data_IF_749419113102
#
_entry.id   IF_749419113102
#
_cell.length_a   1.000
_cell.length_b   1.000
_cell.length_c   1.000
_cell.angle_alpha   90.00
_cell.angle_beta   90.00
_cell.angle_gamma   90.00
#
_symmetry.space_group_name_H-M   'P 1'
#
loop_
_entity.id
_entity.type
_entity.pdbx_description
1 polymer ?
#
# COMPACT_ATOMS: atom_id res chain seq x y z
N UNK A 1 28.78 5.52 22.17
CA UNK A 1 28.78 5.61 20.48
C UNK A 1 27.94 6.96 20.16
N UNK A 2 28.07 7.53 19.23
CA UNK A 2 27.07 8.26 18.97
C UNK A 2 25.49 7.90 18.61
N UNK A 3 24.47 9.12 18.83
CA UNK A 3 23.51 8.75 18.84
C UNK A 3 22.59 8.54 17.45
N UNK A 4 21.95 7.76 17.08
CA UNK A 4 21.47 7.46 15.74
C UNK A 4 20.07 7.77 16.31
N UNK A 5 19.36 8.92 15.08
CA UNK A 5 18.36 9.64 15.04
C UNK A 5 17.43 9.10 13.63
N UNK A 6 16.24 8.84 13.72
CA UNK A 6 15.10 8.30 12.65
C UNK A 6 14.44 9.66 12.30
N UNK A 7 14.06 9.92 11.62
CA UNK A 7 13.10 11.07 11.12
C UNK A 7 11.91 9.68 9.72
N UNK A 8 11.16 10.00 10.55
CA UNK A 8 10.02 9.38 9.42
C UNK A 8 8.86 10.44 9.55
N UNK A 9 8.72 10.28 8.00
CA UNK A 9 8.06 11.06 7.18
C UNK A 9 6.74 10.67 6.78
N UNK A 10 5.51 11.34 7.23
CA UNK A 10 4.58 10.28 6.64
C UNK A 10 3.45 11.61 5.91
N UNK A 11 2.44 10.99 5.52
CA UNK A 11 1.03 11.72 5.28
C UNK A 11 0.77 12.33 6.47
N UNK A 12 -0.41 11.53 7.03
CA UNK A 12 -1.13 11.85 8.29
C UNK A 12 -1.01 11.22 9.78
N UNK A 13 -0.34 10.03 9.44
CA UNK A 13 -0.01 9.19 10.77
C UNK A 13 1.05 9.90 11.18
N UNK A 14 0.89 10.52 12.83
CA UNK A 14 -0.30 9.57 13.57
C UNK A 14 -1.64 10.07 13.65
N UNK A 15 -1.63 11.68 13.11
CA UNK A 15 -2.55 12.29 13.28
C UNK A 15 -4.32 11.88 12.60
N UNK A 16 -4.41 11.22 12.09
CA UNK A 16 -5.84 10.51 11.18
C UNK A 16 -5.57 9.52 12.22
N UNK A 17 -6.81 8.67 12.56
CA UNK A 17 -6.71 7.40 12.80
C UNK A 17 -7.75 6.68 11.79
N UNK A 18 -8.45 7.49 11.36
CA UNK A 18 -9.35 6.83 9.99
C UNK A 18 -8.45 6.53 8.42
N UNK A 19 -6.77 6.96 9.10
CA UNK A 19 -6.19 6.65 7.44
C UNK A 19 -5.39 5.26 7.62
N UNK A 20 -5.36 5.11 6.44
CA UNK A 20 -5.11 3.41 6.01
C UNK A 20 -3.44 3.44 6.20
N UNK A 21 -2.90 4.35 6.67
CA UNK A 21 -1.27 5.10 6.66
C UNK A 21 -1.23 3.94 8.28
N UNK A 22 -2.12 4.08 9.33
CA UNK A 22 -1.81 3.39 10.94
C UNK A 22 -1.88 2.24 11.00
N UNK A 23 -2.79 1.30 10.09
CA UNK A 23 -2.36 -0.13 9.85
C UNK A 23 -1.00 -0.35 10.11
N UNK A 24 -0.02 -0.13 8.84
CA UNK A 24 0.96 -0.22 8.33
C UNK A 24 2.40 -0.07 9.15
N UNK A 25 1.96 1.70 9.54
CA UNK A 25 3.39 2.33 9.91
C UNK A 25 3.12 2.28 11.75
N UNK A 26 2.20 1.74 11.92
CA UNK A 26 2.00 1.33 13.44
C UNK A 26 3.19 0.29 13.85
N UNK A 27 2.81 -0.71 13.70
CA UNK A 27 4.02 -1.97 14.01
C UNK A 27 5.25 -2.19 13.64
N UNK A 28 5.49 -1.35 12.28
CA UNK A 28 6.54 -0.51 12.01
C UNK A 28 7.39 0.07 12.82
N UNK A 29 6.84 1.33 13.21
CA UNK A 29 7.21 2.25 14.33
C UNK A 29 8.02 1.72 15.41
N UNK A 30 7.07 0.67 16.10
CA UNK A 30 7.16 -0.29 17.18
C UNK A 30 8.77 -0.15 17.22
N UNK A 31 8.71 -1.54 16.32
CA UNK A 31 10.43 -1.56 15.55
C UNK A 31 11.44 -1.07 15.64
N UNK A 32 11.19 0.17 14.70
CA UNK A 32 11.85 1.28 14.91
C UNK A 32 11.80 1.60 15.85
N UNK A 33 11.43 2.12 16.90
CA UNK A 33 11.63 2.75 18.66
C UNK A 33 12.57 2.01 19.02
N UNK A 34 12.62 0.15 19.06
CA UNK A 34 13.90 -0.12 19.30
C UNK A 34 14.76 -0.57 18.95
N UNK A 35 15.25 -0.36 17.76
CA UNK A 35 16.49 -0.70 16.51
C UNK A 35 17.14 0.98 16.98
N UNK A 36 16.60 2.31 16.77
CA UNK A 36 16.81 3.84 17.10
C UNK A 36 16.86 4.41 18.06
N UNK A 37 18.32 5.08 18.38
CA UNK A 37 18.46 5.63 19.56
C UNK A 37 16.85 6.66 19.86
N UNK A 38 16.44 7.24 19.04
CA UNK A 38 15.49 8.15 19.01
C UNK A 38 14.55 8.29 17.58
N UNK A 39 13.47 8.27 17.57
CA UNK A 39 12.71 7.96 16.32
C UNK A 39 11.83 9.62 16.49
N UNK A 40 11.87 10.23 15.25
CA UNK A 40 10.89 11.62 15.06
C UNK A 40 10.27 11.37 14.09
N UNK A 41 8.31 11.36 14.51
CA UNK A 41 7.43 11.01 13.55
C UNK A 41 7.21 12.68 12.96
N UNK A 42 7.25 12.68 11.28
CA UNK A 42 7.14 14.77 10.72
C UNK A 42 5.89 13.76 9.82
N UNK A 43 4.64 14.09 10.67
CA UNK A 43 3.55 14.08 9.56
C UNK A 43 3.47 15.23 8.37
N UNK A 44 3.07 15.38 6.82
CA UNK A 44 2.77 15.93 6.07
C UNK A 44 1.66 16.87 6.40
N UNK A 45 0.28 16.81 7.04
CA UNK A 45 -0.63 17.53 7.19
C UNK A 45 -0.84 18.40 8.56
N UNK A 46 -1.18 19.38 8.11
CA UNK A 46 -1.46 19.95 9.38
C UNK A 46 -2.45 20.24 10.49
N UNK A 47 -2.48 20.36 11.95
CA UNK A 47 -3.57 19.84 12.61
C UNK A 47 -4.16 21.01 12.88
N UNK A 48 -5.11 21.49 13.68
CA UNK A 48 -5.38 22.51 14.54
C UNK A 48 -4.35 22.22 16.08
N UNK A 49 -4.07 23.44 16.60
CA UNK A 49 -2.91 23.56 17.86
C UNK A 49 -3.90 22.58 18.76
N UNK A 50 -5.31 22.50 19.19
CA UNK A 50 -5.55 21.87 20.39
C UNK A 50 -5.33 19.93 20.48
N UNK A 51 -5.19 19.61 18.86
CA UNK A 51 -4.95 18.43 18.89
C UNK A 51 -2.91 18.21 18.79
N UNK A 52 -2.71 19.27 18.23
CA UNK A 52 -1.47 19.33 18.44
C UNK A 52 -0.64 18.83 20.09
N UNK A 53 -1.25 19.79 21.10
CA UNK A 53 -0.82 19.10 22.18
C UNK A 53 -0.66 18.12 22.22
N UNK A 54 -1.32 16.84 21.78
CA UNK A 54 -1.39 15.35 22.15
C UNK A 54 0.37 14.84 21.61
N UNK A 55 0.84 15.31 21.30
CA UNK A 55 1.88 14.35 19.93
C UNK A 55 3.22 14.98 20.83
N UNK A 56 3.27 16.12 21.28
CA UNK A 56 4.53 16.88 21.53
C UNK A 56 5.99 16.26 21.74
N UNK A 57 6.12 14.95 22.25
CA UNK A 57 7.23 14.58 22.69
C UNK A 57 7.83 13.56 21.50
N UNK A 58 6.76 12.93 20.56
CA UNK A 58 7.24 11.93 19.08
C UNK A 58 7.27 12.50 17.97
N UNK A 59 6.12 13.33 17.97
CA UNK A 59 5.91 14.37 16.41
C UNK A 59 6.28 15.36 16.41
N UNK A 60 7.18 16.11 15.16
CA UNK A 60 7.10 17.30 15.05
C UNK A 60 6.29 18.06 14.17
N UNK A 61 5.92 18.74 14.22
CA UNK A 61 4.71 19.24 13.49
C UNK A 61 5.23 20.59 13.06
N UNK A 62 6.05 21.38 13.20
CA UNK A 62 7.09 22.51 12.81
C UNK A 62 7.47 22.56 10.94
N UNK A 63 7.46 21.15 10.64
CA UNK A 63 7.56 21.25 9.15
C UNK A 63 6.14 21.15 8.53
N UNK A 64 5.01 20.85 9.09
CA UNK A 64 3.69 20.98 8.66
C UNK A 64 3.38 22.35 8.47
N UNK A 65 3.92 23.23 9.57
CA UNK A 65 3.65 24.89 9.14
C UNK A 65 4.05 25.02 8.06
N UNK A 66 5.65 24.91 8.38
CA UNK A 66 6.43 25.52 6.88
C UNK A 66 5.67 25.16 5.50
N UNK A 67 5.51 24.31 5.14
CA UNK A 67 5.17 23.43 3.55
C UNK A 67 3.58 23.69 3.84
N UNK A 68 3.25 24.73 4.53
CA UNK A 68 1.55 24.80 4.80
C UNK A 68 1.66 26.86 4.66
N UNK A 69 2.86 27.45 4.38
CA UNK A 69 2.69 28.97 4.97
C UNK A 69 1.95 29.59 3.51
N UNK A 70 2.27 30.73 3.70
CA UNK A 70 1.26 31.62 2.27
C UNK A 70 2.08 31.35 1.19
N UNK A 71 1.21 31.51 0.32
CA UNK A 71 1.37 30.77 -1.10
C UNK A 71 2.39 31.91 -1.81
N UNK A 72 2.33 32.59 -1.52
CA UNK A 72 4.12 33.85 -2.09
C UNK A 72 5.20 33.42 -2.04
N UNK A 73 5.08 32.92 -0.25
CA UNK A 73 6.59 32.30 0.44
C UNK A 73 6.59 31.42 -0.16
N UNK A 74 5.63 29.87 -0.36
CA UNK A 74 6.10 28.87 -0.74
C UNK A 74 6.64 28.77 -2.34
N UNK A 75 5.84 29.88 -2.96
CA UNK A 75 6.07 30.15 -5.01
C UNK A 75 7.83 30.40 -4.97
N UNK A 76 8.38 31.33 -3.73
CA UNK A 76 9.35 31.94 -3.81
C UNK A 76 10.33 30.92 -3.56
N UNK A 77 10.36 30.09 -2.48
CA UNK A 77 10.93 28.66 -2.12
C UNK A 77 11.00 27.61 -2.97
N UNK A 78 10.13 27.13 -3.92
CA UNK A 78 9.99 26.54 -5.09
C UNK A 78 10.67 27.37 -6.54
N UNK A 79 10.57 28.63 -6.56
CA UNK A 79 11.74 28.49 -7.72
C UNK A 79 12.80 29.22 -7.90
N UNK A 80 13.35 29.50 -6.55
CA UNK A 80 14.48 29.58 -5.55
C UNK A 80 15.65 28.23 -5.86
N UNK A 81 14.79 26.89 -5.62
CA UNK A 81 15.50 25.83 -6.03
C UNK A 81 15.75 25.10 -7.48
N UNK A 82 16.72 25.24 -7.69
CA UNK A 82 17.50 24.54 -9.21
C UNK A 82 16.57 23.80 -9.53
N UNK A 83 16.64 22.52 -8.86
CA UNK A 83 15.90 20.92 -9.21
C UNK A 83 14.41 21.69 -10.22
N UNK A 84 13.45 22.94 -9.21
CA UNK A 84 12.25 23.35 -10.19
C UNK A 84 12.77 23.13 -11.98
N UNK A 85 14.06 23.99 -12.33
CA UNK A 85 14.19 24.47 -13.02
C UNK A 85 14.47 23.66 -14.25
N UNK A 86 15.27 22.49 -13.63
CA UNK A 86 15.75 21.11 -14.19
C UNK A 86 14.29 20.51 -14.55
N UNK A 87 13.63 20.07 -13.61
CA UNK A 87 12.12 19.31 -13.74
C UNK A 87 11.44 20.74 -14.67
N UNK A 88 11.14 21.66 -14.75
CA UNK A 88 9.84 22.42 -15.67
C UNK A 88 9.77 21.82 -16.69
N UNK A 89 10.82 21.71 -17.80
CA UNK A 89 10.70 21.71 -19.26
C UNK A 89 9.91 20.02 -19.07
N UNK A 90 10.49 19.36 -18.58
CA UNK A 90 9.80 17.50 -18.13
C UNK A 90 8.18 18.07 -18.40
N UNK A 91 8.30 18.51 -16.94
CA UNK A 91 6.21 18.64 -16.50
C UNK A 91 5.86 19.75 -17.74
N UNK A 92 6.42 20.54 -18.46
CA UNK A 92 5.30 21.20 -19.36
C UNK A 92 5.15 20.53 -20.51
N UNK A 93 6.19 19.75 -20.99
CA UNK A 93 6.08 18.52 -21.52
C UNK A 93 4.88 17.49 -21.90
N UNK A 94 4.99 16.54 -20.79
CA UNK A 94 4.08 16.01 -19.88
C UNK A 94 2.93 15.73 -19.47
N UNK A 95 2.20 17.23 -19.01
CA UNK A 95 1.48 17.42 -18.34
C UNK A 95 0.86 18.91 -18.62
N UNK A 96 1.29 19.75 -19.28
CA UNK A 96 1.20 21.06 -19.56
C UNK A 96 1.56 22.00 -17.96
N UNK A 97 0.43 23.00 -18.04
CA UNK A 97 0.25 23.41 -16.97
C UNK A 97 0.00 23.20 -15.52
N UNK A 98 -0.82 22.33 -15.42
CA UNK A 98 -0.38 20.64 -14.55
C UNK A 98 0.85 20.30 -14.25
N UNK A 99 1.61 20.02 -14.53
CA UNK A 99 2.92 19.67 -14.96
C UNK A 99 3.53 20.57 -14.17
N UNK A 100 3.94 21.90 -14.41
CA UNK A 100 4.67 22.99 -14.22
C UNK A 100 4.42 23.27 -12.99
N UNK A 101 3.19 23.38 -12.31
CA UNK A 101 2.20 23.56 -10.97
C UNK A 101 2.87 22.42 -10.06
N UNK A 102 2.77 20.86 -10.43
CA UNK A 102 2.99 20.00 -9.71
C UNK A 102 4.74 19.94 -9.25
N UNK A 103 5.67 20.18 -10.45
CA UNK A 103 6.94 20.91 -10.38
C UNK A 103 7.20 21.92 -9.29
N UNK A 104 6.68 22.80 -9.44
CA UNK A 104 6.60 24.18 -8.46
C UNK A 104 6.35 23.63 -6.52
N UNK A 105 4.92 23.19 -6.73
CA UNK A 105 4.68 22.35 -5.22
C UNK A 105 5.72 21.73 -4.62
N UNK A 106 6.24 20.71 -5.56
CA UNK A 106 7.14 19.51 -5.23
C UNK A 106 8.32 20.27 -5.06
N UNK A 107 9.00 21.19 -5.81
CA UNK A 107 10.27 22.56 -5.48
C UNK A 107 10.07 23.11 -4.08
N UNK A 108 9.01 23.49 -3.82
CA UNK A 108 8.61 24.68 -2.84
C UNK A 108 8.16 23.67 -1.66
N UNK A 109 8.26 22.37 -1.50
CA UNK A 109 7.75 21.07 -0.45
C UNK A 109 9.73 21.18 -0.51
N UNK A 110 10.17 20.47 -0.93
CA UNK A 110 11.35 20.50 -0.82
C UNK A 110 12.55 21.39 -0.28
N UNK A 111 11.90 22.68 -0.86
CA UNK A 111 12.93 23.60 0.13
C UNK A 111 12.55 23.98 1.06
N UNK A 112 11.47 23.94 1.39
CA UNK A 112 11.31 24.10 3.15
C UNK A 112 11.68 23.28 3.98
N UNK A 113 11.29 21.69 3.28
CA UNK A 113 11.76 20.87 3.85
C UNK A 113 13.49 20.52 4.20
N UNK A 114 14.20 20.66 2.92
CA UNK A 114 15.76 21.26 3.48
C UNK A 114 16.10 21.75 4.14
N UNK A 115 15.49 23.38 4.53
CA UNK A 115 15.57 24.40 5.18
C UNK A 115 15.47 23.57 6.67
N UNK A 116 14.24 22.85 6.83
CA UNK A 116 13.60 22.47 8.11
C UNK A 116 14.73 21.84 8.86
N UNK A 117 15.14 20.67 7.97
CA UNK A 117 16.24 19.51 8.37
C UNK A 117 17.74 19.94 8.51
N UNK A 118 17.87 20.92 8.13
CA UNK A 118 19.34 21.92 7.95
C UNK A 118 19.56 22.52 9.52
N UNK A 119 18.27 23.27 9.96
CA UNK A 119 17.85 23.64 11.17
C UNK A 119 17.81 23.12 12.33
N UNK A 120 16.94 21.81 11.91
CA UNK A 120 16.23 21.07 13.32
C UNK A 120 17.57 20.20 13.74
N UNK A 121 18.49 19.51 12.81
CA UNK A 121 19.32 19.07 13.36
C UNK A 121 20.83 19.24 13.18
N UNK A 122 21.93 18.82 14.49
CA UNK A 122 23.42 19.45 14.08
C UNK A 122 24.09 18.28 13.14
N UNK A 123 25.32 19.88 12.60
CA UNK A 123 25.83 18.25 11.54
C UNK A 123 26.59 17.37 12.02
N UNK A 124 26.72 17.28 13.71
CA UNK A 124 27.45 16.04 14.08
C UNK A 124 26.64 15.06 14.27
N UNK A 125 25.10 15.21 14.16
CA UNK A 125 24.17 14.04 14.30
C UNK A 125 24.55 13.02 13.27
N UNK A 126 24.22 12.05 13.38
CA UNK A 126 23.78 10.60 12.69
C UNK A 126 21.93 10.82 12.37
N UNK A 127 21.68 10.96 11.11
CA UNK A 127 20.77 11.28 10.93
C UNK A 127 19.90 10.33 9.70
N UNK A 128 18.64 9.22 9.93
CA UNK A 128 18.22 8.63 8.69
C UNK A 128 16.96 9.27 8.30
N UNK A 129 16.80 9.71 7.32
CA UNK A 129 15.14 10.60 6.59
C UNK A 129 14.85 9.25 5.94
N UNK A 130 14.21 8.65 6.73
CA UNK A 130 12.82 7.86 5.62
C UNK A 130 11.60 8.50 5.45
N UNK A 131 11.26 8.53 4.54
CA UNK A 131 9.36 8.64 3.48
C UNK A 131 8.87 7.78 3.46
N UNK A 132 7.75 7.61 4.36
CA UNK A 132 7.08 6.50 3.74
C UNK A 132 6.75 6.83 2.64
N UNK A 133 6.27 7.78 2.01
CA UNK A 133 5.49 8.02 0.64
C UNK A 133 6.49 8.85 0.00
N UNK A 134 6.59 8.65 -1.09
CA UNK A 134 7.72 9.15 -2.21
C UNK A 134 6.82 10.89 -2.38
N UNK A 135 7.12 11.95 -2.25
CA UNK A 135 6.83 13.22 -2.05
C UNK A 135 7.56 14.29 -2.22
N UNK A 136 7.17 15.65 -2.30
CA UNK A 136 8.68 16.50 -2.38
C UNK A 136 9.32 16.81 -1.05
N UNK A 137 8.60 16.12 0.18
CA UNK A 137 9.62 15.99 1.41
C UNK A 137 10.74 15.09 1.25
N UNK A 138 10.22 14.02 0.33
CA UNK A 138 11.12 12.74 -0.18
C UNK A 138 12.32 13.68 -0.79
N UNK A 139 12.82 15.05 -1.80
CA UNK A 139 13.67 15.40 -2.54
C UNK A 139 14.22 16.50 -1.18
N UNK A 140 13.24 17.05 -0.91
CA UNK A 140 14.21 18.07 0.48
C UNK A 140 15.01 16.95 1.24
N UNK A 141 14.23 15.87 1.75
CA UNK A 141 15.51 15.10 2.52
C UNK A 141 16.62 14.57 2.02
N UNK A 142 16.53 14.03 0.66
CA UNK A 142 17.26 13.79 -0.43
C UNK A 142 18.89 15.16 -0.08
N UNK A 143 17.77 15.89 -0.58
CA UNK A 143 18.90 17.03 -0.70
C UNK A 143 19.39 17.21 0.35
N UNK A 144 19.08 17.52 1.78
CA UNK A 144 19.72 17.91 2.97
C UNK A 144 20.88 16.90 3.57
N UNK A 145 20.80 15.16 3.22
CA UNK A 145 21.62 14.53 3.35
C UNK A 145 22.70 14.10 2.53
N UNK A 146 22.69 14.61 1.12
CA UNK A 146 23.85 15.11 0.56
C UNK A 146 24.74 16.12 1.08
N UNK A 147 24.47 17.07 1.91
CA UNK A 147 24.94 18.29 2.08
C UNK A 147 25.68 17.71 3.92
N UNK A 148 25.44 16.55 4.23
CA UNK A 148 26.14 16.24 5.20
C UNK A 148 26.38 14.80 5.64
N UNK A 149 28.02 14.59 5.51
CA UNK A 149 28.42 13.12 5.70
C UNK A 149 27.36 11.81 6.16
N UNK A 150 27.00 12.63 7.42
CA UNK A 150 26.62 11.34 8.21
C UNK A 150 25.24 11.47 7.94
N UNK A 151 24.50 12.27 7.22
CA UNK A 151 23.05 12.19 7.30
C UNK A 151 22.65 11.04 5.79
N UNK A 152 21.54 10.01 5.65
CA UNK A 152 21.08 9.69 4.90
C UNK A 152 19.96 9.42 4.89
N UNK A 153 19.18 9.54 3.40
CA UNK A 153 17.69 9.57 2.72
C UNK A 153 17.44 8.07 2.38
N UNK A 154 16.24 8.02 2.61
CA UNK A 154 15.53 6.67 2.10
C UNK A 154 13.98 6.98 1.66
N UNK A 155 13.40 6.16 0.68
CA UNK A 155 11.87 6.52 0.80
C UNK A 155 11.22 4.84 0.92
N UNK A 156 10.31 4.82 0.91
CA UNK A 156 9.77 3.26 0.44
C UNK A 156 8.49 3.94 -0.51
N UNK A 157 8.13 3.06 -1.42
CA UNK A 157 6.84 3.96 -2.73
C UNK A 157 6.16 2.33 -2.99
N UNK A 158 5.19 2.60 -2.94
CA UNK A 158 3.61 2.41 -3.15
C UNK A 158 3.14 2.25 -4.30
N UNK A 159 1.92 1.70 -4.56
CA UNK A 159 1.32 1.78 -6.00
C UNK A 159 0.92 3.35 -6.34
N UNK A 160 0.59 4.07 -5.48
CA UNK A 160 0.10 5.97 -5.79
C UNK A 160 0.96 6.91 -5.88
N UNK A 161 1.97 6.07 -5.60
CA UNK A 161 3.18 6.99 -5.38
C UNK A 161 4.54 6.67 -6.23
N UNK A 162 4.03 5.67 -7.13
CA UNK A 162 5.10 4.90 -7.97
C UNK A 162 4.70 4.95 -9.49
N UNK A 163 3.13 4.45 -9.10
CA UNK A 163 2.91 3.98 -11.00
C UNK A 163 2.16 5.34 -11.20
N UNK A 164 3.01 6.25 -12.61
CA UNK A 164 2.66 7.31 -13.20
C UNK A 164 0.84 7.09 -13.66
N UNK A 165 0.30 6.00 -13.96
CA UNK A 165 -0.76 5.69 -14.73
C UNK A 165 -1.74 5.84 -13.49
N UNK A 166 -1.34 5.79 -12.44
CA UNK A 166 -2.41 6.09 -11.18
C UNK A 166 -2.50 7.62 -11.07
N UNK A 167 -1.74 8.48 -11.59
CA UNK A 167 -1.46 9.95 -11.20
C UNK A 167 -2.23 10.85 -12.22
N UNK A 168 -3.09 12.24 -12.01
CA UNK A 168 -3.90 13.05 -13.13
C UNK A 168 -2.58 13.07 -14.22
N UNK A 169 -2.49 12.87 -15.22
CA UNK A 169 -2.05 12.93 -16.46
C UNK A 169 -0.96 11.91 -16.69
N UNK A 170 -0.35 11.06 -16.06
CA UNK A 170 0.28 10.18 -15.74
C UNK A 170 1.67 10.77 -15.65
N UNK A 171 1.56 12.24 -14.59
CA UNK A 171 2.60 12.76 -14.84
C UNK A 171 3.03 12.68 -13.01
N UNK A 172 4.42 11.89 -12.68
CA UNK A 172 5.05 11.98 -11.69
C UNK A 172 5.67 12.95 -11.48
N UNK A 173 6.22 13.60 -10.76
CA UNK A 173 7.26 14.85 -10.65
C UNK A 173 8.58 14.32 -10.38
N UNK A 174 9.37 14.47 -10.92
CA UNK A 174 10.83 14.32 -10.70
C UNK A 174 11.09 12.97 -10.02
N UNK A 175 10.31 12.00 -11.01
CA UNK A 175 10.78 11.13 -11.90
C UNK A 175 11.12 10.41 -13.18
N UNK A 176 12.46 9.77 -13.69
CA UNK A 176 12.90 9.46 -12.28
C UNK A 176 14.30 9.81 -11.45
N UNK A 177 14.35 11.30 -11.65
CA UNK A 177 15.48 11.83 -10.92
C UNK A 177 15.55 12.06 -9.32
N UNK A 178 14.35 11.81 -8.88
CA UNK A 178 14.43 11.66 -7.29
C UNK A 178 15.46 10.78 -6.78
N UNK A 179 15.55 9.31 -7.25
CA UNK A 179 15.90 8.13 -6.51
C UNK A 179 17.30 8.19 -6.68
N UNK A 180 17.96 8.86 -7.88
CA UNK A 180 19.65 9.03 -7.77
C UNK A 180 19.95 9.93 -6.54
N UNK A 181 19.05 10.76 -6.17
CA UNK A 181 19.61 11.61 -5.13
C UNK A 181 19.69 11.12 -3.21
N UNK A 182 18.77 9.42 -3.63
CA UNK A 182 18.63 8.39 -1.96
C UNK A 182 19.86 8.10 -2.04
N UNK A 183 19.98 7.28 -0.79
CA UNK A 183 20.48 6.17 -0.56
C UNK A 183 20.42 4.92 -0.89
N UNK A 184 19.14 4.90 -0.42
CA UNK A 184 18.32 3.59 -0.94
C UNK A 184 16.63 4.11 -1.49
N UNK A 185 16.13 3.21 -2.41
CA UNK A 185 15.04 3.33 -2.15
C UNK A 185 14.38 1.96 -2.27
N UNK A 186 13.31 1.91 -1.40
CA UNK A 186 12.38 0.60 -0.95
C UNK A 186 10.89 0.49 -1.46
N UNK A 187 11.11 -0.51 -2.29
CA UNK A 187 9.53 -0.91 -3.23
C UNK A 187 8.97 -1.93 -2.18
N UNK A 188 7.78 -1.81 -2.35
CA UNK A 188 6.28 -2.83 -1.66
C UNK A 188 6.74 -4.08 -1.91
N UNK A 189 6.99 -4.43 -3.34
CA UNK A 189 6.98 -5.39 -4.19
C UNK A 189 7.45 -5.45 -5.04
N UNK A 190 8.12 -6.96 -5.93
CA UNK A 190 9.45 -7.28 -7.00
C UNK A 190 9.10 -6.55 -8.07
N UNK A 191 7.65 -6.57 -8.27
CA UNK A 191 7.02 -5.75 -9.66
C UNK A 191 7.36 -4.04 -9.29
N UNK A 192 7.00 -3.85 -8.19
CA UNK A 192 7.42 -1.89 -7.95
C UNK A 192 8.55 -2.30 -8.11
N UNK A 193 9.86 -2.67 -7.66
CA UNK A 193 11.37 -3.01 -8.15
C UNK A 193 11.31 -2.98 -9.96
N UNK A 194 10.71 -4.07 -10.15
CA UNK A 194 11.21 -3.94 -11.65
C UNK A 194 10.89 -2.71 -12.60
N UNK A 195 9.77 -1.88 -12.40
CA UNK A 195 8.91 -1.29 -12.50
C UNK A 195 9.98 0.18 -12.28
N UNK A 196 10.26 0.39 -11.44
CA UNK A 196 11.40 1.51 -10.97
C UNK A 196 12.74 1.19 -12.34
N UNK A 197 12.92 0.16 -12.47
CA UNK A 197 13.59 -0.38 -13.26
C UNK A 197 13.80 -0.19 -14.85
N UNK A 198 12.04 -0.41 -15.12
CA UNK A 198 11.84 0.43 -16.58
C UNK A 198 11.72 1.84 -16.81
N UNK A 199 12.05 2.60 -15.79
CA UNK A 199 11.89 4.11 -15.75
C UNK A 199 13.68 4.11 -15.73
N UNK A 200 14.38 3.51 -15.96
CA UNK A 200 15.96 3.87 -15.95
C UNK A 200 16.68 3.98 -14.41
N UNK A 201 16.21 3.53 -12.98
CA UNK A 201 16.77 3.45 -11.97
C UNK A 201 17.47 2.23 -11.49
N UNK A 202 18.76 2.88 -11.36
CA UNK A 202 19.73 1.78 -10.52
C UNK A 202 18.96 0.51 -9.66
N UNK A 203 18.57 -0.60 -10.44
CA UNK A 203 18.10 -1.35 -9.08
C UNK A 203 18.99 -2.03 -8.26
N UNK A 204 20.34 -1.76 -8.26
CA UNK A 204 21.17 -2.00 -7.22
C UNK A 204 20.96 -1.45 -5.53
N UNK A 205 20.55 -0.14 -6.36
CA UNK A 205 19.91 0.99 -5.31
C UNK A 205 18.62 0.58 -4.50
N UNK A 206 17.39 -0.36 -5.32
CA UNK A 206 16.49 -0.66 -4.86
C UNK A 206 16.47 -2.32 -3.87
N UNK A 207 15.69 -1.90 -2.73
CA UNK A 207 15.39 -2.86 -1.76
C UNK A 207 13.67 -3.45 -1.97
N UNK A 208 13.56 -4.71 -1.94
CA UNK A 208 12.39 -4.68 -1.64
C UNK A 208 11.80 -5.19 -0.24
N UNK A 209 10.98 -4.27 0.70
CA UNK A 209 10.31 -4.38 1.71
C UNK A 209 9.13 -4.16 1.98
N UNK A 210 8.47 -5.58 1.66
CA UNK A 210 7.38 -5.71 1.93
C UNK A 210 6.65 -4.98 3.45
N UNK A 211 5.49 -4.40 2.94
CA UNK A 211 4.41 -4.20 3.68
C UNK A 211 4.05 -5.62 4.48
N UNK A 212 3.45 -5.73 5.59
CA UNK A 212 3.02 -7.27 6.62
C UNK A 212 1.61 -6.45 7.57
N UNK A 213 1.23 -7.78 8.02
CA UNK A 213 -0.13 -7.67 8.60
C UNK A 213 0.43 -8.52 9.96
N UNK A 214 -0.16 -8.02 11.34
CA UNK A 214 0.03 -8.56 12.23
C UNK A 214 -0.60 -10.20 12.08
N UNK A 215 0.13 -11.08 13.13
CA UNK A 215 -0.21 -12.31 12.66
C UNK A 215 -1.87 -12.49 13.40
N UNK A 216 -2.91 -12.91 12.86
CA UNK A 216 -4.35 -12.68 13.56
C UNK A 216 -4.55 -13.61 14.75
N UNK A 217 -3.48 -14.31 14.79
CA UNK A 217 -3.51 -15.66 15.87
C UNK A 217 -4.79 -16.86 15.52
N UNK A 218 -5.62 -16.60 14.94
CA UNK A 218 -6.72 -17.68 14.77
C UNK A 218 -6.89 -17.94 12.90
N UNK A 219 -7.15 -18.78 12.44
CA UNK A 219 -8.02 -18.81 11.41
C UNK A 219 -9.46 -19.08 10.95
N UNK A 220 -9.49 -18.61 9.78
CA UNK A 220 -10.83 -18.75 9.22
C UNK A 220 -11.07 -20.19 9.19
N UNK A 221 -12.60 -20.52 9.47
CA UNK A 221 -13.11 -21.87 9.10
C UNK A 221 -13.74 -22.07 7.55
N UNK A 222 -13.53 -23.49 6.98
CA UNK A 222 -14.09 -23.50 6.08
C UNK A 222 -16.01 -24.32 6.24
N UNK A 223 -16.45 -24.28 4.97
CA UNK A 223 -18.33 -24.22 4.76
C UNK A 223 -18.07 -25.84 5.26
N UNK A 224 -19.38 -26.74 6.13
CA UNK A 224 -19.69 -27.47 6.10
C UNK A 224 -20.78 -28.06 5.85
N UNK A 225 -21.35 -27.12 5.49
CA UNK A 225 -23.28 -27.04 4.53
C UNK A 225 -23.23 -27.31 3.38
N UNK A 226 -22.49 -27.76 2.49
CA UNK A 226 -22.73 -27.53 1.31
C UNK A 226 -22.75 -26.20 0.61
N UNK A 227 -22.90 -25.07 1.32
CA UNK A 227 -22.64 -24.03 0.47
C UNK A 227 -21.33 -23.40 0.70
N UNK A 228 -20.78 -22.94 -0.82
CA UNK A 228 -19.72 -22.32 -1.29
C UNK A 228 -19.21 -20.98 -0.51
N UNK A 229 -18.85 -19.93 0.52
CA UNK A 229 -18.99 -19.19 0.75
C UNK A 229 -17.92 -18.54 0.58
N UNK A 230 -17.81 -17.70 -0.59
CA UNK A 230 -16.85 -16.20 -1.64
C UNK A 230 -16.98 -15.71 -0.50
N UNK A 231 -15.85 -14.86 -0.75
CA UNK A 231 -15.41 -13.26 0.55
C UNK A 231 -14.56 -12.56 -0.59
N UNK A 232 -15.02 -11.51 -0.52
CA UNK A 232 -14.11 -10.46 -1.13
C UNK A 232 -14.06 -9.21 -0.33
N UNK A 233 -13.00 -8.40 -0.40
CA UNK A 233 -12.70 -6.94 0.24
C UNK A 233 -12.15 -6.10 -0.76
N UNK A 234 -12.82 -4.85 -1.34
CA UNK A 234 -12.34 -3.63 -1.45
C UNK A 234 -13.00 -2.49 -1.61
N UNK A 235 -12.58 -1.30 -1.76
CA UNK A 235 -13.47 -0.30 -1.98
C UNK A 235 -14.10 -0.59 -3.12
N UNK A 236 -15.37 -0.63 -3.56
CA UNK A 236 -16.25 -0.35 -4.40
C UNK A 236 -16.20 0.64 -5.68
N UNK A 237 -15.00 0.59 -6.51
CA UNK A 237 -15.12 0.93 -8.11
C UNK A 237 -14.46 0.67 -9.12
N UNK A 238 -14.57 0.52 -10.19
CA UNK A 238 -14.25 0.06 -11.74
C UNK A 238 -13.40 -0.65 -11.59
N UNK A 239 -11.94 -0.65 -10.86
CA UNK A 239 -11.19 -1.02 -11.27
C UNK A 239 -11.19 -2.38 -10.19
N UNK A 240 -12.19 -3.00 -9.22
CA UNK A 240 -12.15 -3.92 -8.57
C UNK A 240 -12.95 -5.27 -9.25
N UNK A 241 -13.73 -4.18 -10.27
CA UNK A 241 -14.32 -5.50 -11.08
C UNK A 241 -15.37 -6.19 -10.08
N UNK A 242 -16.47 -5.46 -9.02
CA UNK A 242 -17.12 -6.22 -8.56
C UNK A 242 -18.41 -6.69 -9.14
N UNK A 243 -18.97 -6.11 -9.77
CA UNK A 243 -19.92 -6.34 -10.61
C UNK A 243 -19.71 -7.86 -11.28
N UNK A 244 -18.85 -7.92 -12.28
CA UNK A 244 -18.19 -9.11 -12.77
C UNK A 244 -17.97 -10.29 -11.96
N UNK A 245 -17.50 -10.19 -10.70
CA UNK A 245 -17.65 -11.24 -9.81
C UNK A 245 -18.86 -11.60 -9.44
N UNK A 246 -20.33 -10.75 -9.28
CA UNK A 246 -21.59 -10.73 -9.22
C UNK A 246 -22.05 -11.75 -9.99
N UNK A 247 -22.03 -11.62 -11.33
CA UNK A 247 -22.61 -12.10 -12.61
C UNK A 247 -21.91 -12.87 -12.68
N UNK A 248 -20.36 -13.50 -13.02
CA UNK A 248 -20.11 -14.95 -12.71
C UNK A 248 -20.41 -15.75 -11.70
N UNK A 249 -21.08 -15.57 -10.51
CA UNK A 249 -21.29 -16.40 -9.05
C UNK A 249 -22.71 -16.31 -9.64
N UNK A 250 -23.60 -15.46 -10.26
CA UNK A 250 -25.00 -16.14 -10.19
C UNK A 250 -25.04 -16.57 -11.84
N UNK A 251 -24.39 -16.43 -12.80
CA UNK A 251 -24.07 -17.45 -13.87
C UNK A 251 -23.16 -19.30 -13.20
N UNK A 252 -22.45 -19.08 -12.52
CA UNK A 252 -21.97 -20.34 -12.08
C UNK A 252 -23.22 -21.12 -11.18
N UNK A 253 -24.21 -20.55 -10.72
CA UNK A 253 -25.21 -21.13 -10.14
C UNK A 253 -26.43 -21.55 -10.95
N UNK A 254 -26.42 -20.90 -11.77
CA UNK A 254 -27.45 -21.43 -12.95
C UNK A 254 -26.90 -22.62 -13.79
N UNK A 255 -25.77 -22.78 -13.42
CA UNK A 255 -25.33 -23.96 -14.47
C UNK A 255 -25.80 -25.15 -13.83
N UNK A 256 -26.42 -25.29 -12.31
CA UNK A 256 -26.33 -26.63 -12.38
C UNK A 256 -27.13 -26.17 -10.55
N UNK A 257 -28.33 -26.53 -10.75
CA UNK A 257 -29.85 -26.10 -9.87
C UNK A 257 -28.84 -27.13 -8.40
N UNK A 258 -28.32 -27.84 -8.24
CA UNK A 258 -27.04 -27.98 -6.86
C UNK A 258 -26.59 -27.38 -6.19
N UNK A 259 -25.73 -26.03 -6.85
CA UNK A 259 -25.14 -25.24 -6.80
C UNK A 259 -26.16 -24.53 -5.38
N UNK A 260 -24.68 -23.90 -4.53
CA UNK A 260 -25.01 -22.92 -3.32
C UNK A 260 -24.26 -21.97 -3.10
N UNK A 261 -24.20 -20.84 -3.20
CA UNK A 261 -23.02 -19.90 -2.61
C UNK A 261 -23.88 -18.78 -1.86
N UNK A 262 -22.57 -18.52 -0.92
CA UNK A 262 -23.16 -17.01 -0.21
C UNK A 262 -22.00 -16.19 -0.90
N UNK A 263 -22.15 -15.13 -0.88
CA UNK A 263 -21.10 -14.22 -1.46
C UNK A 263 -21.12 -12.78 -0.14
N UNK A 264 -20.04 -13.17 0.50
CA UNK A 264 -19.99 -11.87 1.50
C UNK A 264 -18.68 -11.06 1.13
N UNK A 265 -19.23 -9.34 0.74
CA UNK A 265 -18.75 -8.36 0.20
C UNK A 265 -17.85 -7.68 1.36
N UNK A 266 -17.11 -7.05 1.68
CA UNK A 266 -16.78 -6.09 2.61
C UNK A 266 -15.71 -4.85 1.52
N UNK A 267 -16.88 -3.69 2.24
CA UNK A 267 -15.98 -2.46 1.47
C UNK A 267 -17.22 -1.87 0.42
N UNK A 268 -17.10 -0.12 1.18
CA UNK A 268 -18.34 0.53 0.58
C UNK A 268 -17.76 0.94 -1.14
N UNK A 269 -18.48 2.19 -1.60
CA UNK A 269 -18.15 2.19 -2.68
C UNK A 269 -19.09 2.78 -3.53
N UNK A 270 -18.79 3.55 -4.61
CA UNK A 270 -19.22 3.97 -5.70
C UNK A 270 -19.95 2.92 -6.59
N UNK A 271 -19.50 1.95 -6.75
CA UNK A 271 -20.13 0.37 -7.62
C UNK A 271 -20.75 -0.45 -7.06
N UNK A 272 -21.03 -0.23 -5.73
CA UNK A 272 -22.10 -0.70 -5.33
C UNK A 272 -23.32 -0.86 -5.63
N UNK A 273 -24.02 0.08 -6.58
CA UNK A 273 -25.43 0.24 -7.13
C UNK A 273 -25.32 -0.63 -8.06
N UNK A 274 -24.21 -1.15 -9.18
CA UNK A 274 -23.98 -1.99 -10.13
C UNK A 274 -23.78 -3.68 -9.73
N UNK A 275 -23.44 -3.45 -8.52
CA UNK A 275 -23.56 -4.60 -7.88
C UNK A 275 -25.04 -5.29 -7.39
N UNK A 276 -25.34 -4.52 -6.79
CA UNK A 276 -27.01 -4.72 -6.56
C UNK A 276 -27.88 -5.19 -7.67
N UNK A 277 -27.54 -4.17 -8.75
CA UNK A 277 -28.30 -4.29 -10.26
C UNK A 277 -28.16 -6.07 -10.59
N UNK A 278 -26.84 -6.46 -10.54
CA UNK A 278 -26.22 -7.90 -11.07
C UNK A 278 -27.08 -8.67 -10.25
N UNK A 279 -27.57 -8.20 -9.18
CA UNK A 279 -27.68 -9.22 -8.22
C UNK A 279 -29.42 -9.57 -8.13
N UNK A 280 -29.74 -8.54 -8.56
CA UNK A 280 -31.27 -8.37 -9.10
C UNK A 280 -31.87 -9.88 -9.78
N UNK A 281 -32.88 -10.42 -9.41
CA UNK A 281 -33.26 -11.59 -10.22
C UNK A 281 -32.30 -13.02 -10.59
N UNK A 282 -31.26 -12.90 -9.40
CA UNK A 282 -30.13 -14.43 -9.04
C UNK A 282 -30.79 -15.22 -9.34
N UNK A 283 -30.44 -16.44 -9.59
CA UNK A 283 -31.07 -17.89 -9.59
C UNK A 283 -31.04 -18.25 -7.33
N UNK A 284 -31.71 -19.10 -7.31
CA UNK A 284 -32.12 -19.15 -5.97
C UNK A 284 -30.77 -19.81 -5.27
N UNK A 285 -30.34 -20.25 -6.06
CA UNK A 285 -28.77 -20.82 -5.74
C UNK A 285 -27.44 -19.59 -4.72
N UNK A 286 -27.78 -19.04 -5.26
CA UNK A 286 -27.29 -17.16 -4.53
C UNK A 286 -27.55 -16.69 -4.09
N UNK A 287 -27.02 -16.21 -2.66
CA UNK A 287 -27.27 -15.33 -1.69
C UNK A 287 -25.98 -14.41 -1.88
N UNK A 288 -26.25 -13.28 -1.07
CA UNK A 288 -25.16 -12.41 -0.64
C UNK A 288 -25.35 -11.35 0.22
N UNK A 289 -24.21 -10.73 0.94
CA UNK A 289 -24.09 -9.77 1.96
C UNK A 289 -23.20 -9.02 1.57
N UNK A 290 -23.66 -7.55 1.96
CA UNK A 290 -22.88 -6.57 1.07
C UNK A 290 -22.78 -5.77 2.80
N UNK A 291 -21.47 -6.10 3.33
CA UNK A 291 -22.03 -5.08 4.36
C UNK A 291 -21.15 -3.39 4.34
N UNK A 292 -21.04 -3.10 3.08
CA UNK A 292 -20.06 -1.68 3.10
C UNK A 292 -18.83 -1.43 3.76
N UNK A 293 -18.72 -0.15 3.97
CA UNK A 293 -18.05 0.07 4.57
C UNK A 293 -17.57 -0.34 6.14
N UNK A 294 -16.27 -1.39 6.29
CA UNK A 294 -15.82 -1.79 7.93
C UNK A 294 -14.72 -0.67 8.35
N UNK A 295 -14.59 -0.31 9.54
CA UNK A 295 -12.88 -0.26 9.63
C UNK A 295 -12.11 -0.93 10.02
N UNK A 296 -10.70 -1.39 9.28
CA UNK A 296 -9.64 -1.86 8.54
C UNK A 296 -9.15 -3.06 9.69
N UNK A 297 -9.38 -1.93 11.16
CA UNK A 297 -9.68 -3.62 12.04
C UNK A 297 -10.22 -4.62 12.56
N UNK A 298 -11.63 -4.58 11.77
CA UNK A 298 -12.56 -5.52 11.69
C UNK A 298 -12.63 -6.26 10.07
N UNK A 299 -11.43 -6.01 9.47
CA UNK A 299 -11.84 -6.87 8.14
C UNK A 299 -11.28 -8.21 8.83
N UNK A 300 -10.17 -8.55 9.35
CA UNK A 300 -9.93 -9.48 9.97
C UNK A 300 -10.71 -10.44 10.73
N UNK A 301 -11.03 -10.08 11.65
CA UNK A 301 -12.02 -10.64 12.55
C UNK A 301 -13.96 -11.08 11.76
N UNK A 302 -14.19 -10.20 10.65
CA UNK A 302 -14.69 -10.42 9.87
C UNK A 302 -14.92 -12.06 9.31
N UNK A 303 -13.90 -12.15 9.07
CA UNK A 303 -13.22 -13.52 8.13
C UNK A 303 -12.96 -14.28 9.19
N UNK A 304 -13.27 -14.33 10.26
CA UNK A 304 -12.95 -15.40 11.44
C UNK A 304 -14.40 -15.47 12.04
N UNK A 305 -15.51 -14.66 12.01
CA UNK A 305 -16.35 -14.67 12.73
C UNK A 305 -17.91 -15.67 11.84
N UNK A 306 -17.36 -16.05 10.56
CA UNK A 306 -17.96 -17.05 9.64
C UNK A 306 -17.34 -17.73 8.77
N UNK A 307 -17.90 -18.46 8.77
CA UNK A 307 -17.14 -19.99 7.31
C UNK A 307 -16.64 -18.82 6.12
N UNK A 308 -15.26 -19.45 5.32
CA UNK A 308 -14.72 -18.69 4.51
C UNK A 308 -14.03 -19.76 3.70
N UNK A 309 -14.81 -19.89 2.41
CA UNK A 309 -13.89 -21.67 1.47
C UNK A 309 -12.82 -20.48 0.65
N UNK A 310 -12.83 -19.06 0.07
CA UNK A 310 -12.67 -18.45 -1.13
C UNK A 310 -13.15 -17.35 -1.14
N UNK A 311 -11.62 -17.00 -1.27
CA UNK A 311 -10.97 -15.19 -1.20
C UNK A 311 -11.00 -15.02 -3.14
N UNK A 312 -12.09 -14.30 -3.29
CA UNK A 312 -12.36 -13.70 -5.12
C UNK A 312 -11.30 -11.93 -5.16
N UNK A 313 -10.24 -12.00 -5.61
CA UNK A 313 -10.17 -10.77 -5.91
C UNK A 313 -9.38 -10.41 -7.69
N UNK A 314 -10.86 -9.54 -8.64
CA UNK A 314 -10.42 -9.42 -9.90
C UNK A 314 -9.91 -8.30 -10.44
N UNK A 315 -9.11 -7.63 -9.67
CA UNK A 315 -8.68 -6.10 -9.60
C UNK A 315 -8.12 -6.21 -11.26
N UNK A 316 -8.10 -4.91 -11.94
CA UNK A 316 -7.23 -4.49 -13.19
C UNK A 316 -6.30 -4.16 -12.85
N UNK A 317 -5.83 -3.71 -11.50
CA UNK A 317 -4.33 -2.73 -11.41
C UNK A 317 -4.49 -3.29 -9.62
N UNK A 318 -3.27 -3.77 -9.09
CA UNK A 318 -2.63 -3.43 -8.08
C UNK A 318 -1.18 -3.32 -7.60
N UNK A 319 -1.13 -2.64 -6.65
CA UNK A 319 0.59 -2.39 -6.07
C UNK A 319 0.72 -4.04 -5.71
N UNK A 320 0.30 -3.89 -4.28
CA UNK A 320 0.43 -4.91 -3.69
C UNK A 320 -1.02 -5.30 -2.91
N UNK A 321 -1.57 -6.32 -3.70
CA UNK A 321 -2.87 -6.17 -3.07
C UNK A 321 -3.10 -6.77 -1.29
N UNK A 322 -3.84 -5.66 -0.40
CA UNK A 322 -3.57 -6.21 0.66
C UNK A 322 -5.02 -6.95 1.48
N UNK A 323 -5.84 -6.81 0.81
CA UNK A 323 -7.13 -7.59 1.47
C UNK A 323 -7.07 -9.38 0.73
N UNK A 324 -5.68 -9.10 0.27
CA UNK A 324 -5.09 -10.78 -0.50
C UNK A 324 -4.35 -11.04 0.88
N UNK A 325 -3.59 -10.55 1.09
CA UNK A 325 -2.35 -10.80 2.63
C UNK A 325 -3.50 -10.73 3.56
N UNK A 326 -4.56 -10.11 3.68
CA UNK A 326 -5.63 -10.40 4.77
C UNK A 326 -6.10 -11.94 4.67
N UNK A 327 -6.66 -12.09 3.57
CA UNK A 327 -7.28 -13.42 3.35
C UNK A 327 -6.13 -14.95 3.52
N UNK A 328 -5.15 -14.42 3.27
CA UNK A 328 -4.06 -15.42 3.96
C UNK A 328 -3.49 -15.73 4.58
N UNK A 329 -3.75 -14.41 5.98
CA UNK A 329 -3.30 -14.39 7.12
C UNK A 329 -4.44 -15.31 7.83
N UNK A 330 -5.50 -15.27 7.07
CA UNK A 330 -6.64 -16.39 7.79
C UNK A 330 -6.81 -18.00 7.43
N UNK A 331 -5.59 -17.98 6.35
CA UNK A 331 -5.51 -19.13 5.79
C UNK A 331 -6.98 -19.48 4.57
N UNK A 332 -7.73 -18.37 4.31
CA UNK A 332 -8.52 -18.46 3.02
C UNK A 332 -7.53 -18.57 1.53
N UNK A 333 -7.98 -19.76 0.91
CA UNK A 333 -7.38 -20.11 -0.35
C UNK A 333 -7.82 -18.75 -1.34
N UNK A 334 -7.29 -18.20 -2.46
CA UNK A 334 -7.24 -17.34 -3.48
C UNK A 334 -7.40 -17.73 -4.78
N UNK A 335 -8.48 -17.08 -5.52
CA UNK A 335 -8.88 -16.68 -7.35
C UNK A 335 -8.61 -15.58 -7.56
N UNK A 336 -7.53 -14.91 -7.99
CA UNK A 336 -7.46 -13.26 -8.43
C UNK A 336 -6.49 -12.97 -9.19
N UNK A 337 -6.89 -11.83 -10.42
CA UNK A 337 -6.39 -11.87 -11.42
C UNK A 337 -4.78 -11.49 -11.32
N UNK A 338 -4.19 -11.98 -11.89
CA UNK A 338 -2.15 -11.24 -12.21
C UNK A 338 -2.07 -10.25 -12.92
N UNK A 339 -2.20 -9.24 -11.80
CA UNK A 339 -2.04 -7.56 -12.13
C UNK A 339 -0.85 -7.06 -10.81
N UNK A 340 -0.22 -6.05 -11.27
CA UNK A 340 0.96 -6.13 -10.39
C UNK A 340 1.65 -7.01 -9.39
N UNK A 341 1.45 -6.57 -7.98
CA UNK A 341 2.27 -7.63 -7.14
C UNK A 341 0.91 -8.90 -6.44
N UNK A 342 0.13 -9.09 -7.72
CA UNK A 342 -1.15 -10.07 -7.04
C UNK A 342 -0.61 -11.64 -6.80
N UNK A 343 1.13 -11.78 -7.82
CA UNK A 343 1.60 -12.91 -7.63
C UNK A 343 2.90 -13.44 -6.99
N UNK A 344 2.76 -12.25 -6.00
CA UNK A 344 3.84 -12.44 -4.88
C UNK A 344 3.12 -13.04 -3.67
N UNK A 345 1.57 -12.77 -3.78
CA UNK A 345 0.55 -13.41 -2.72
C UNK A 345 -0.05 -14.47 -3.39
N UNK A 346 -0.44 -14.53 -4.54
CA UNK A 346 -1.28 -15.91 -4.76
C UNK A 346 -0.57 -16.60 -6.13
N UNK A 347 -0.24 -18.11 -6.00
CA UNK A 347 0.49 -19.26 -6.72
C UNK A 347 -0.65 -20.51 -6.21
N UNK A 348 0.07 -21.53 -6.98
CA UNK A 348 -0.53 -22.88 -6.96
C UNK A 348 -0.90 -23.75 -5.62
N UNK A 349 0.34 -22.99 -4.86
CA UNK A 349 0.26 -23.81 -3.35
C UNK A 349 -1.10 -22.92 -2.26
N UNK A 350 -1.98 -21.71 -2.50
CA UNK A 350 -2.81 -21.35 -2.10
C UNK A 350 -4.15 -20.72 -2.96
N UNK A 351 -3.72 -20.90 -4.19
CA UNK A 351 -5.10 -20.44 -5.00
C UNK A 351 -4.78 -20.76 -6.29
N UNK A 352 -5.46 -19.89 -7.18
CA UNK A 352 -5.20 -19.79 -8.44
C UNK A 352 -5.49 -17.93 -9.59
N UNK A 353 -4.26 -18.37 -9.82
CA UNK A 353 -4.20 -16.85 -10.65
C UNK A 353 -4.60 -16.96 -12.44
N UNK A 354 -5.42 -16.04 -12.46
CA UNK A 354 -6.35 -15.47 -13.96
C UNK A 354 -5.65 -14.60 -14.68
N UNK A 355 -5.97 -14.48 -15.87
CA UNK A 355 -5.61 -13.23 -16.99
C UNK A 355 -5.37 -11.89 -15.90
N UNK A 356 -4.85 -10.96 -16.55
CA UNK A 356 -4.98 -9.50 -16.03
C UNK A 356 -6.16 -9.16 -16.27
N UNK A 357 -6.99 -9.43 -17.67
CA UNK A 357 -8.85 -9.10 -18.43
C UNK A 357 -8.96 -10.73 -18.09
N UNK A 358 -9.21 -11.11 -17.13
CA UNK A 358 -10.06 -12.73 -17.29
C UNK A 358 -11.92 -12.55 -17.87
N UNK A 359 -11.69 -13.03 -19.20
CA UNK A 359 -13.29 -13.38 -19.46
C UNK A 359 -14.20 -13.81 -18.38
N UNK A 360 -15.31 -14.41 -18.55
CA UNK A 360 -16.00 -14.80 -17.43
C UNK A 360 -16.20 -16.02 -17.59
N UNK A 361 -15.71 -17.03 -19.18
CA UNK A 361 -15.42 -18.21 -18.46
C UNK A 361 -14.42 -18.84 -17.79
N UNK A 362 -13.59 -17.62 -17.75
CA UNK A 362 -12.11 -18.35 -16.78
C UNK A 362 -12.32 -17.92 -15.81
N UNK A 363 -13.62 -17.05 -15.11
CA UNK A 363 -13.63 -17.12 -13.72
C UNK A 363 -14.48 -18.40 -13.08
N UNK A 364 -15.46 -18.53 -14.33
CA UNK A 364 -16.32 -19.78 -14.01
C UNK A 364 -15.42 -21.13 -13.85
N UNK A 365 -14.68 -21.35 -14.86
CA UNK A 365 -13.65 -22.27 -14.82
C UNK A 365 -12.64 -22.50 -12.88
N UNK A 366 -12.55 -20.99 -12.82
CA UNK A 366 -11.49 -21.39 -11.49
C UNK A 366 -12.79 -21.57 -10.72
N UNK A 367 -13.80 -21.25 -10.63
CA UNK A 367 -14.88 -21.21 -9.28
C UNK A 367 -15.65 -23.10 -9.36
N UNK A 368 -15.48 -23.27 -10.36
CA UNK A 368 -15.61 -24.63 -10.85
C UNK A 368 -14.15 -26.27 -10.52
N UNK A 369 -12.92 -25.18 -10.30
CA UNK A 369 -12.05 -25.54 -10.54
C UNK A 369 -11.94 -26.13 -8.68
N UNK A 370 -11.91 -25.13 -7.98
CA UNK A 370 -11.94 -24.74 -6.17
C UNK A 370 -12.93 -25.75 -5.86
N UNK A 371 -14.32 -25.71 -6.71
CA UNK A 371 -16.02 -26.42 -6.02
C UNK A 371 -15.28 -27.88 -6.17
N UNK A 372 -14.47 -28.44 -7.32
CA UNK A 372 -14.12 -29.72 -7.64
C UNK A 372 -13.03 -30.21 -6.65
N UNK A 373 -12.52 -29.41 -5.89
CA UNK A 373 -11.48 -29.95 -4.76
C UNK A 373 -11.82 -30.80 -4.30
N UNK A 374 -10.76 -32.04 -3.84
CA UNK A 374 -11.35 -32.85 -2.64
C UNK A 374 -10.86 -32.13 -0.95
N UNK A 375 -11.42 -32.49 -0.19
CA UNK A 375 -11.53 -31.85 1.04
C UNK A 375 -9.69 -31.37 1.27
N UNK A 376 -9.05 -32.55 1.57
CA UNK A 376 -7.48 -32.68 1.17
C UNK A 376 -6.50 -31.66 0.60
N UNK A 377 -7.21 -31.66 -0.63
CA UNK A 377 -6.48 -29.90 -1.63
C UNK A 377 -7.06 -28.86 -1.01
N UNK A 378 -8.39 -28.62 -0.65
CA UNK A 378 -8.66 -27.19 0.30
C UNK A 378 -8.01 -27.24 1.14
N UNK A 379 -7.69 -28.43 1.96
CA UNK A 379 -7.47 -28.04 3.49
C UNK A 379 -5.20 -27.76 3.26
N UNK A 380 -5.06 -28.16 1.89
CA UNK A 380 -3.63 -27.86 2.13
C UNK A 380 -3.45 -26.40 1.27
N UNK A 381 -4.70 -25.89 0.51
CA UNK A 381 -4.44 -24.88 0.07
C UNK A 381 -4.91 -23.74 0.81
N UNK A 382 -5.19 -23.81 1.67
CA UNK A 382 -5.56 -22.68 3.60
C UNK A 382 -4.39 -22.84 4.20
N UNK A 383 -3.51 -24.13 4.50
CA UNK A 383 -2.62 -24.11 4.88
C UNK A 383 -1.26 -23.62 3.81
N UNK A 384 -1.31 -23.51 2.59
CA UNK A 384 -0.80 -22.70 1.55
C UNK A 384 -0.42 -21.36 2.04
N UNK A 385 -2.25 -20.62 2.33
CA UNK A 385 -2.42 -19.25 2.07
C UNK A 385 -1.57 -18.74 3.70
N UNK A 386 -1.85 -19.26 4.79
CA UNK A 386 -0.67 -19.36 5.74
C UNK A 386 0.93 -19.47 5.69
N UNK A 387 1.30 -20.33 5.03
CA UNK A 387 2.59 -20.31 4.60
C UNK A 387 3.47 -19.07 3.77
N UNK A 388 2.38 -18.72 2.84
CA UNK A 388 2.60 -17.67 2.06
C UNK A 388 2.34 -16.07 2.96
N UNK A 389 1.63 -15.99 3.60
CA UNK A 389 1.30 -14.93 4.40
C UNK A 389 2.64 -14.59 5.95
N UNK A 390 2.72 -15.83 6.27
CA UNK A 390 4.56 -16.37 7.28
C UNK A 390 5.16 -15.75 6.64
N UNK A 391 5.76 -16.31 5.09
CA UNK A 391 6.81 -16.24 5.04
C UNK A 391 7.30 -14.96 4.33
N UNK A 392 6.55 -14.10 3.88
CA UNK A 392 6.22 -12.68 3.28
C UNK A 392 5.66 -11.88 3.60
N UNK A 393 4.56 -12.11 4.41
CA UNK A 393 3.86 -10.73 4.97
C UNK A 393 3.22 -10.63 5.91
N UNK A 394 4.21 -11.32 6.87
CA UNK A 394 4.03 -11.23 8.55
C UNK A 394 4.85 -9.56 8.68
N UNK A 395 4.07 -8.83 9.69
CA UNK A 395 4.51 -7.53 9.74
C UNK A 395 5.62 -7.84 10.79
N UNK A 396 5.82 -8.31 11.78
CA UNK A 396 7.22 -8.63 12.63
C UNK A 396 7.88 -8.53 11.93
N UNK A 397 8.10 -9.33 11.22
CA UNK A 397 9.68 -10.40 10.33
C UNK A 397 9.51 -9.22 9.62
N UNK A 398 9.42 -8.62 8.54
CA UNK A 398 8.98 -7.35 7.73
C UNK A 398 9.54 -6.62 8.16
N UNK A 399 8.94 -5.36 9.40
CA UNK A 399 10.25 -4.73 10.32
C UNK A 399 11.14 -4.64 10.66
N UNK A 400 11.23 -5.91 11.43
CA UNK A 400 13.10 -6.18 11.96
C UNK A 400 13.58 -6.25 10.75
N UNK A 401 13.60 -6.96 9.39
CA UNK A 401 14.21 -7.12 8.38
C UNK A 401 14.46 -5.68 8.13
N UNK A 402 13.60 -4.58 7.97
CA UNK A 402 13.66 -3.48 7.25
C UNK A 402 14.01 -2.56 8.06
N UNK A 403 14.44 -3.02 9.61
CA UNK A 403 14.87 -1.79 10.11
C UNK A 403 16.29 -2.00 10.65
N UNK A 404 17.05 -3.63 10.63
CA UNK A 404 18.13 -3.94 10.28
C UNK A 404 18.87 -3.34 9.06
N UNK A 405 17.98 -3.09 7.88
CA UNK A 405 19.06 -2.78 6.79
C UNK A 405 18.41 -1.19 6.97
N UNK A 406 18.11 -0.81 7.47
CA UNK A 406 17.86 0.85 7.61
C UNK A 406 19.41 1.06 8.60
N UNK A 407 19.45 0.57 10.00
CA UNK A 407 20.78 0.17 10.54
C UNK A 407 21.71 0.30 10.10
N UNK A 408 21.63 -0.90 8.69
CA UNK A 408 23.38 -1.54 7.98
C UNK A 408 23.84 0.05 7.11
N UNK A 409 22.84 1.27 6.68
CA UNK A 409 22.78 2.29 5.95
C UNK A 409 23.65 3.41 6.98
N UNK A 410 23.52 3.85 8.16
CA UNK A 410 23.58 4.63 9.20
C UNK A 410 25.24 4.38 9.69
N UNK A 411 25.10 3.27 9.83
CA UNK A 411 27.08 2.40 10.31
C UNK A 411 28.28 2.77 9.22
N UNK A 412 27.73 2.62 8.31
CA UNK A 412 28.35 2.90 7.00
C UNK A 412 29.08 4.32 6.69
#
# INVERSE_FOLDING_TARGET
MQKTALVLATNTFPLDPMSGERSFIQPELDVLKQAFDSVLVVPRVRVPASQATAYRDEVDLTLADRIHSPRLERGWAGITLGAFWRELPSGLDRAGAFGARSDLQWAATAALTRRWAMERFSSESRVLFYTYWRTGLTLGMAQASKRRRRWRAVTRVHGVDLFAHRRPHGYQPYSPSIYRELDRTYAVAEHAKGYLGSLGVDTSSVRVARLGLPDPGVQSLPSTDGVLRVVSCAYAISLKRLPLIARCLAQWCSQDSTRRVHWTHIGGGPDLANVRAELEGCPGGLTSTLLGSVPPEQVVPTYQSQPCDLFIHLSSTEGLPVAVQEACAVGIPVVATDVGGTREAVGEENGRLLPANPTEDEVLEALTWFHQLSPDRRHRLRAGSRRVWASRFDARENSQRFASDLLGLVET
#
